data_IF_376054904092
#
_entry.id   IF_376054904092
#
_cell.length_a   1.000
_cell.length_b   1.000
_cell.length_c   1.000
_cell.angle_alpha   90.00
_cell.angle_beta   90.00
_cell.angle_gamma   90.00
#
_symmetry.space_group_name_H-M   'P 1'
#
loop_
_entity.id
_entity.type
_entity.pdbx_description
1 polymer ?
#
# COMPACT_ATOMS: atom_id res chain seq x y z
N UNK A 1 -6.92 -4.49 5.95
CA UNK A 1 -6.89 -5.57 6.56
C UNK A 1 -4.64 -6.29 5.96
N UNK A 2 -4.03 -6.00 7.18
CA UNK A 2 -2.39 -5.84 6.51
C UNK A 2 -2.14 -7.18 5.62
N UNK A 3 -2.86 -8.33 5.75
CA UNK A 3 -2.74 -9.50 5.20
C UNK A 3 -2.89 -9.13 3.65
N UNK A 4 -3.96 -8.43 3.13
CA UNK A 4 -4.47 -8.13 2.22
C UNK A 4 -3.27 -7.08 1.24
N UNK A 5 -2.66 -6.44 2.27
CA UNK A 5 -1.78 -5.34 1.68
C UNK A 5 -0.01 -5.36 2.23
N UNK A 6 0.67 -6.14 1.67
CA UNK A 6 1.85 -6.22 2.93
C UNK A 6 3.04 -5.24 2.10
N UNK A 7 2.52 -4.40 1.17
CA UNK A 7 3.96 -3.72 0.64
C UNK A 7 4.32 -3.00 1.84
N UNK A 8 4.15 -3.24 3.44
CA UNK A 8 5.34 -2.23 4.45
C UNK A 8 6.22 -2.83 4.56
N UNK A 9 5.38 -4.15 4.78
CA UNK A 9 6.58 -5.19 5.76
C UNK A 9 7.45 -6.53 4.44
N UNK A 10 7.11 -5.83 3.25
CA UNK A 10 8.03 -6.59 2.33
C UNK A 10 7.86 -6.26 1.11
N UNK A 11 9.13 -6.43 -0.18
CA UNK A 11 8.97 -6.02 -1.02
C UNK A 11 8.72 -7.04 -2.62
N UNK A 12 7.48 -7.32 -2.35
CA UNK A 12 6.80 -8.53 -3.09
C UNK A 12 6.12 -8.09 -4.25
N UNK A 13 6.39 -5.79 -4.55
CA UNK A 13 6.11 -5.13 -5.84
C UNK A 13 6.97 -4.09 -5.84
N UNK A 14 6.95 -3.44 -7.03
CA UNK A 14 7.18 -2.33 -7.60
C UNK A 14 6.70 -0.94 -6.59
N UNK A 15 5.56 -1.17 -6.09
CA UNK A 15 4.78 -0.50 -5.27
C UNK A 15 5.26 -0.54 -3.67
N UNK A 16 5.62 -2.05 -3.47
CA UNK A 16 6.21 -1.67 -1.76
C UNK A 16 7.08 -0.61 -1.32
N UNK A 17 7.00 0.05 0.24
CA UNK A 17 7.88 0.46 0.28
C UNK A 17 9.30 0.61 0.79
N UNK A 18 9.67 -0.44 0.44
CA UNK A 18 11.45 -0.85 0.96
C UNK A 18 11.53 -1.97 -0.11
N UNK A 19 12.93 -1.93 -0.41
CA UNK A 19 14.18 -2.55 -0.91
C UNK A 19 13.54 -2.57 -2.32
N UNK A 20 13.48 -2.09 -3.58
CA UNK A 20 12.97 -1.85 -4.82
C UNK A 20 13.06 -2.53 -6.05
N UNK A 21 14.65 -2.98 -5.60
CA UNK A 21 15.66 -3.98 -6.32
C UNK A 21 15.07 -5.14 -5.78
N UNK A 22 15.13 -5.32 -4.69
CA UNK A 22 14.34 -7.26 -3.68
C UNK A 22 13.09 -7.16 -4.71
N UNK A 23 12.47 -6.33 -4.85
CA UNK A 23 10.89 -6.53 -5.45
C UNK A 23 11.53 -6.44 -6.75
N UNK A 24 12.22 -6.31 -7.77
CA UNK A 24 12.59 -6.67 -8.87
C UNK A 24 12.74 -7.81 -9.19
N UNK A 25 14.02 -8.73 -8.23
CA UNK A 25 14.21 -9.38 -8.38
C UNK A 25 13.15 -10.73 -8.13
N UNK A 26 12.35 -10.74 -6.96
CA UNK A 26 11.29 -11.42 -6.97
C UNK A 26 10.63 -11.15 -8.07
N UNK A 27 9.96 -10.63 -8.99
CA UNK A 27 9.03 -10.62 -9.81
C UNK A 27 9.86 -11.10 -10.83
N UNK A 28 10.73 -10.75 -11.66
CA UNK A 28 11.52 -10.64 -12.77
C UNK A 28 11.89 -12.85 -12.60
N UNK A 29 12.21 -12.91 -11.25
CA UNK A 29 12.82 -14.51 -10.59
C UNK A 29 13.82 -14.52 -10.94
N UNK A 30 15.08 -13.92 -10.86
CA UNK A 30 15.98 -13.43 -10.28
C UNK A 30 16.45 -13.05 -11.88
N UNK A 31 16.38 -12.49 -12.64
CA UNK A 31 16.90 -11.79 -14.09
C UNK A 31 17.24 -10.21 -13.42
N UNK A 32 16.59 -9.77 -12.93
CA UNK A 32 16.65 -8.64 -12.61
C UNK A 32 16.88 -7.84 -11.19
N UNK A 33 17.09 -6.57 -10.72
CA UNK A 33 17.32 -6.76 -8.89
C UNK A 33 18.45 -7.01 -8.79
N UNK A 34 18.45 -6.74 -7.17
CA UNK A 34 19.34 -7.68 -6.26
C UNK A 34 18.56 -8.74 -5.11
N UNK A 35 19.28 -9.92 -5.02
CA UNK A 35 18.77 -10.80 -3.90
C UNK A 35 18.27 -10.46 -2.53
N UNK A 36 17.08 -10.75 -2.34
CA UNK A 36 17.16 -10.21 -0.78
C UNK A 36 17.75 -11.16 -0.01
N UNK A 37 18.18 -10.50 0.90
CA UNK A 37 18.49 -10.81 2.72
C UNK A 37 17.81 -12.19 2.51
N UNK A 38 18.36 -13.08 2.90
CA UNK A 38 17.57 -14.69 3.99
C UNK A 38 16.22 -14.45 4.31
N UNK A 39 16.48 -13.59 5.43
CA UNK A 39 15.18 -13.46 6.04
C UNK A 39 13.68 -12.60 5.51
N UNK A 40 14.50 -11.91 4.66
CA UNK A 40 13.33 -10.89 3.51
C UNK A 40 13.02 -12.28 2.57
N UNK A 41 13.37 -13.13 2.18
CA UNK A 41 13.21 -14.26 1.36
C UNK A 41 11.65 -14.86 1.90
N UNK A 42 12.77 -15.31 2.86
CA UNK A 42 11.30 -15.94 4.22
C UNK A 42 10.06 -15.24 4.15
N UNK A 43 9.59 -13.93 4.22
CA UNK A 43 8.46 -13.35 4.20
C UNK A 43 8.29 -13.63 2.78
N UNK A 44 8.82 -13.23 1.58
CA UNK A 44 8.41 -13.11 0.44
C UNK A 44 7.88 -14.97 0.25
N UNK A 45 8.30 -15.92 0.82
CA UNK A 45 7.74 -17.58 0.66
C UNK A 45 7.14 -17.25 1.21
N UNK A 46 6.80 -16.92 2.52
CA UNK A 46 5.64 -16.95 3.30
C UNK A 46 4.33 -16.47 3.00
N UNK A 47 4.39 -15.11 2.45
CA UNK A 47 3.46 -14.44 1.49
C UNK A 47 3.03 -15.09 0.41
N UNK A 48 4.05 -15.76 -0.43
CA UNK A 48 3.68 -16.86 -1.36
C UNK A 48 2.58 -18.12 -0.87
N UNK A 49 2.79 -18.50 0.25
CA UNK A 49 2.10 -19.42 0.85
C UNK A 49 0.71 -18.93 1.26
N UNK A 50 0.72 -17.77 1.49
CA UNK A 50 -0.67 -17.23 1.71
C UNK A 50 -1.74 -17.15 1.15
N UNK A 51 -1.09 -16.22 -0.21
CA UNK A 51 -1.87 -16.25 -1.97
C UNK A 51 -2.07 -17.76 -2.23
N UNK A 52 -1.86 -18.72 -1.34
CA UNK A 52 -2.19 -20.23 -1.91
C UNK A 52 -3.19 -20.61 -1.33
N UNK A 53 -3.20 -20.00 -0.09
CA UNK A 53 -3.98 -20.53 1.32
C UNK A 53 -5.87 -19.98 1.06
N UNK A 54 -6.69 -20.89 1.54
CA UNK A 54 -8.08 -20.25 1.62
C UNK A 54 -8.42 -20.30 2.82
N UNK A 55 -7.73 -20.84 3.69
CA UNK A 55 -8.35 -20.58 5.16
C UNK A 55 -7.65 -19.55 5.82
N UNK A 56 -8.28 -18.97 6.22
CA UNK A 56 -8.10 -17.12 6.68
C UNK A 56 -7.29 -17.65 8.23
N UNK A 57 -7.31 -18.13 9.08
CA UNK A 57 -6.91 -18.81 10.23
C UNK A 57 -5.49 -18.99 9.96
N UNK A 58 -5.08 -19.70 9.03
CA UNK A 58 -3.76 -20.06 8.57
C UNK A 58 -2.80 -18.60 8.11
N UNK A 59 -3.99 -18.22 7.14
CA UNK A 59 -3.30 -16.74 6.33
C UNK A 59 -3.06 -15.81 7.45
N UNK A 60 -3.66 -15.63 8.50
CA UNK A 60 -3.15 -14.91 9.83
C UNK A 60 -1.79 -15.49 10.73
N UNK A 61 -1.82 -16.81 10.73
CA UNK A 61 -0.49 -17.26 11.26
C UNK A 61 0.28 -17.57 10.55
N UNK A 62 0.19 -17.49 9.04
CA UNK A 62 1.38 -16.96 8.57
C UNK A 62 1.84 -15.56 8.07
N UNK A 63 1.39 -14.72 8.51
CA UNK A 63 1.18 -13.53 8.36
C UNK A 63 1.84 -13.00 9.67
N UNK A 64 1.72 -13.45 10.75
CA UNK A 64 2.29 -12.83 12.00
C UNK A 64 3.81 -13.73 12.27
N UNK A 65 3.98 -14.64 11.02
CA UNK A 65 5.50 -15.00 11.36
C UNK A 65 6.04 -13.70 10.27
N UNK A 66 6.05 -13.13 9.37
CA UNK A 66 6.27 -11.91 8.53
C UNK A 66 6.39 -10.74 10.04
N UNK A 67 5.37 -10.58 10.28
CA UNK A 67 6.03 -9.48 11.29
C UNK A 67 6.57 -9.80 12.38
N UNK A 68 7.21 -11.13 13.01
CA UNK A 68 7.80 -11.54 13.97
C UNK A 68 8.97 -11.26 13.47
N UNK A 69 9.57 -12.08 11.93
CA UNK A 69 10.35 -11.23 11.09
C UNK A 69 10.75 -9.81 10.95
N UNK A 70 9.81 -9.01 10.20
CA UNK A 70 9.97 -7.82 10.23
C UNK A 70 10.69 -6.84 12.19
N UNK A 71 9.71 -7.56 12.77
CA UNK A 71 10.12 -6.98 14.00
C UNK A 71 11.70 -7.44 14.49
N UNK A 72 12.06 -8.37 14.42
CA UNK A 72 14.12 -8.66 14.57
C UNK A 72 14.72 -8.19 13.78
N UNK A 73 14.25 -7.49 12.34
CA UNK A 73 15.07 -6.97 11.45
C UNK A 73 15.07 -5.73 11.56
N UNK A 74 13.78 -5.42 11.76
CA UNK A 74 13.94 -3.65 12.11
C UNK A 74 13.78 -2.94 10.69
N UNK A 75 13.29 -3.82 9.48
CA UNK A 75 13.27 -3.00 8.12
C UNK A 75 12.40 -1.99 8.01
N UNK A 76 11.59 -1.41 8.71
CA UNK A 76 10.70 -0.37 8.87
C UNK A 76 10.58 0.25 10.17
N UNK A 77 10.78 1.23 9.91
CA UNK A 77 10.42 2.44 11.70
C UNK A 77 9.08 3.09 11.37
N UNK A 78 7.89 3.02 11.79
CA UNK A 78 7.16 4.14 11.49
C UNK A 78 7.23 5.22 12.55
N UNK A 79 7.40 6.24 12.08
CA UNK A 79 7.30 7.85 12.68
C UNK A 79 6.13 8.03 13.44
N UNK A 80 5.77 8.11 12.05
CA UNK A 80 4.51 9.38 11.74
C UNK A 80 3.53 8.87 10.86
N UNK A 81 2.39 8.48 11.52
CA UNK A 81 0.73 8.45 10.96
C UNK A 81 -0.15 9.19 11.00
N UNK A 82 -1.17 8.79 10.13
CA UNK A 82 -2.42 9.47 9.62
C UNK A 82 -2.49 11.03 9.53
N UNK A 83 -1.33 11.66 8.58
CA UNK A 83 -1.02 12.91 8.17
C UNK A 83 -2.20 13.46 7.11
N UNK A 84 -2.87 14.47 7.34
CA UNK A 84 -3.58 15.24 6.58
C UNK A 84 -3.21 15.40 5.15
N UNK A 85 -3.95 15.17 4.20
CA UNK A 85 -4.03 15.26 2.89
C UNK A 85 -4.83 16.41 2.60
N UNK A 86 -4.01 17.72 2.20
CA UNK A 86 -4.94 19.03 1.72
C UNK A 86 -5.01 18.77 -0.08
N UNK A 87 -6.09 18.87 -0.07
CA UNK A 87 -6.83 19.38 -1.55
C UNK A 87 -7.07 20.83 -1.85
N UNK A 88 -6.63 21.18 -2.63
CA UNK A 88 -6.79 22.74 -3.37
C UNK A 88 -7.94 22.91 -4.35
N UNK A 89 -8.89 23.40 -3.94
CA UNK A 89 -10.16 23.59 -4.76
C UNK A 89 -10.52 24.78 -5.27
N UNK A 90 -11.10 24.54 -6.97
CA UNK A 90 -11.24 26.20 -6.69
C UNK A 90 -12.75 26.79 -6.78
N UNK A 91 -13.03 28.00 -6.92
CA UNK A 91 -14.28 27.95 -5.22
C UNK A 91 -15.68 27.75 -6.44
N UNK A 92 -15.63 27.58 -7.56
CA UNK A 92 -16.62 27.64 -8.49
C UNK A 92 -16.40 25.85 -8.79
N UNK A 93 -15.49 24.91 -8.03
CA UNK A 93 -15.75 23.50 -8.11
C UNK A 93 -16.71 23.21 -7.21
N UNK A 94 -17.91 22.75 -7.70
CA UNK A 94 -18.74 22.26 -6.70
C UNK A 94 -18.98 20.54 -6.65
N UNK A 95 -19.93 20.56 -5.23
CA UNK A 95 -19.88 18.89 -4.82
C UNK A 95 -18.55 17.98 -4.40
N UNK A 96 -17.51 18.83 -4.03
CA UNK A 96 -16.01 18.14 -3.73
C UNK A 96 -16.70 18.50 -1.98
N UNK A 97 -16.36 17.37 -1.13
CA UNK A 97 -16.81 17.43 0.41
C UNK A 97 -15.44 18.45 0.92
N UNK A 98 -15.78 19.08 1.71
CA UNK A 98 -14.82 19.77 3.14
C UNK A 98 -13.87 18.64 3.61
N UNK A 99 -14.43 17.48 3.76
CA UNK A 99 -13.78 16.37 4.49
C UNK A 99 -13.80 15.21 3.37
N UNK A 100 -12.68 14.17 3.09
CA UNK A 100 -12.77 13.09 2.88
C UNK A 100 -11.47 12.35 3.25
N UNK A 101 -11.89 11.01 2.74
CA UNK A 101 -10.69 10.08 3.08
C UNK A 101 -10.03 9.65 1.95
N UNK A 102 -8.44 10.17 2.12
CA UNK A 102 -7.61 10.20 1.37
C UNK A 102 -6.94 8.95 1.37
N UNK A 103 -6.66 7.96 0.42
CA UNK A 103 -5.76 6.45 0.58
C UNK A 103 -5.84 5.97 -0.79
N UNK A 104 -4.29 4.96 -1.21
CA UNK A 104 -4.17 4.96 -2.33
C UNK A 104 -5.09 3.60 -2.48
N UNK A 105 -5.87 3.05 -1.82
CA UNK A 105 -6.06 1.55 -2.04
C UNK A 105 -7.87 2.13 -2.51
N UNK A 106 -8.05 3.58 -1.93
CA UNK A 106 -9.54 4.14 -2.57
C UNK A 106 -9.70 5.08 -4.19
N UNK A 107 -8.29 4.70 -4.48
CA UNK A 107 -7.90 5.82 -5.61
C UNK A 107 -8.47 7.31 -5.79
N UNK A 108 -7.78 7.63 -4.36
CA UNK A 108 -8.20 9.24 -4.49
C UNK A 108 -8.06 10.14 -5.91
N UNK A 109 -9.39 10.81 -6.32
CA UNK A 109 -10.46 11.34 -5.47
C UNK A 109 -11.70 10.10 -5.42
N UNK A 110 -11.73 8.76 -5.72
CA UNK A 110 -12.41 7.79 -6.42
C UNK A 110 -13.49 7.90 -4.47
N UNK A 111 -13.16 8.20 -3.76
CA UNK A 111 -13.73 7.95 -2.42
C UNK A 111 -14.76 9.27 -2.14
N UNK A 112 -14.76 10.69 -3.43
CA UNK A 112 -15.30 11.35 -3.08
C UNK A 112 -16.49 11.97 -3.80
N UNK A 113 -16.83 10.55 -4.48
CA UNK A 113 -17.73 10.85 -5.58
C UNK A 113 -17.84 11.35 -6.50
N UNK A 114 -17.08 11.45 -7.46
CA UNK A 114 -16.10 12.51 -8.59
C UNK A 114 -17.46 12.33 -9.93
N UNK A 115 -18.22 11.42 -9.92
CA UNK A 115 -19.05 11.70 -11.06
C UNK A 115 -20.31 12.69 -10.48
N UNK A 116 -20.00 13.14 -9.33
CA UNK A 116 -21.22 14.76 -8.90
C UNK A 116 -20.34 16.15 -9.16
N UNK A 117 -19.66 15.59 -9.39
CA UNK A 117 -18.85 17.28 -9.50
C UNK A 117 -19.08 18.03 -10.48
N UNK A 118 -19.49 19.10 -10.46
CA UNK A 118 -19.77 20.29 -11.60
C UNK A 118 -18.89 21.44 -11.10
N UNK A 119 -18.75 22.08 -12.69
CA UNK A 119 -17.96 23.43 -12.45
C UNK A 119 -19.24 24.73 -12.74
N UNK A 120 -19.33 25.25 -11.45
CA UNK A 120 -19.94 26.74 -11.81
C UNK A 120 -19.72 27.51 -12.87
N UNK A 121 -19.97 28.01 -13.88
CA UNK A 121 -19.10 28.31 -15.04
C UNK A 121 -19.87 30.05 -14.96
N UNK A 122 -20.70 30.45 -14.12
CA UNK A 122 -21.59 31.58 -13.77
C UNK A 122 -20.58 32.62 -12.98
N UNK A 123 -19.80 32.17 -12.34
CA UNK A 123 -19.23 32.73 -10.61
C UNK A 123 -17.78 33.33 -11.10
N UNK A 124 -17.26 33.42 -12.24
CA UNK A 124 -16.25 33.96 -13.31
C UNK A 124 -16.43 35.29 -13.55
N UNK A 125 -15.95 35.92 -12.23
CA UNK A 125 -15.17 36.96 -12.58
C UNK A 125 -14.12 38.19 -11.77
#
# INVERSE_FOLDING_TARGET
IPVLDPRWFMPYSTSSFQGLDYALWYRTGGERGELPPEPMRKCLDLFAQISRTMDEAKQIELFHKIIDINREELYVIGSVGGIPIIFIVADNFKNFPEVAVGCWPLRTPGATAPEIYAIDETGGA
#
